data_IF_349771098795
#
_entry.id   IF_349771098795
#
_cell.length_a   1.000
_cell.length_b   1.000
_cell.length_c   1.000
_cell.angle_alpha   90.00
_cell.angle_beta   90.00
_cell.angle_gamma   90.00
#
_symmetry.space_group_name_H-M   'P 1'
#
loop_
_entity.id
_entity.type
_entity.pdbx_description
1 polymer ?
#
# COMPACT_ATOMS: atom_id res chain seq x y z
N UNK A 1 -17.30 -10.82 17.49
CA UNK A 1 -16.27 -9.94 18.75
C UNK A 1 -17.78 -8.68 18.94
N UNK A 2 -18.52 -8.63 18.02
CA UNK A 2 -19.83 -7.31 18.24
C UNK A 2 -20.79 -7.88 18.77
N UNK A 3 -21.20 -7.50 19.96
CA UNK A 3 -22.55 -8.02 20.76
C UNK A 3 -22.28 -8.46 21.55
N UNK A 4 -20.80 -8.58 22.73
CA UNK A 4 -19.95 -8.96 23.76
C UNK A 4 -20.48 -7.97 24.94
N UNK A 5 -21.16 -8.17 25.89
CA UNK A 5 -21.63 -7.52 26.34
C UNK A 5 -20.30 -6.46 27.74
N UNK A 6 -19.91 -5.67 27.40
CA UNK A 6 -19.40 -4.89 28.22
C UNK A 6 -17.93 -4.65 27.07
N UNK A 7 -17.62 -5.30 25.68
CA UNK A 7 -16.97 -5.53 25.40
C UNK A 7 -16.69 -3.45 24.55
N UNK A 8 -15.47 -3.12 24.47
CA UNK A 8 -15.46 -2.00 23.58
C UNK A 8 -15.74 -2.55 22.04
N UNK A 9 -15.98 -1.80 21.41
CA UNK A 9 -16.56 -1.82 19.84
C UNK A 9 -15.08 -2.40 19.33
N UNK A 10 -15.13 -2.89 18.07
CA UNK A 10 -14.00 -3.24 17.08
C UNK A 10 -14.41 -4.00 15.87
N UNK A 11 -13.63 -3.93 14.85
CA UNK A 11 -14.12 -4.11 13.17
C UNK A 11 -14.87 -3.10 13.00
N UNK A 12 -15.75 -3.60 12.54
CA UNK A 12 -16.31 -2.70 11.12
C UNK A 12 -17.48 -1.19 12.27
N UNK A 13 -17.87 -1.74 13.56
CA UNK A 13 -18.39 -0.73 14.14
C UNK A 13 -17.35 0.56 14.79
N UNK A 14 -15.98 -0.54 14.88
CA UNK A 14 -15.16 0.67 15.53
C UNK A 14 -14.95 1.51 14.66
N UNK A 15 -14.41 1.10 13.28
CA UNK A 15 -14.44 1.71 11.93
C UNK A 15 -15.50 3.13 11.92
N UNK A 16 -16.84 2.65 11.87
CA UNK A 16 -18.14 2.92 12.23
C UNK A 16 -18.10 4.39 13.33
N UNK A 17 -17.51 4.00 14.00
CA UNK A 17 -17.10 4.77 15.10
C UNK A 17 -15.98 6.40 15.40
N UNK A 18 -14.95 5.48 14.59
CA UNK A 18 -14.20 6.27 13.98
C UNK A 18 -14.54 6.92 12.98
N UNK A 19 -15.21 6.98 11.96
CA UNK A 19 -15.94 7.79 10.97
C UNK A 19 -15.01 7.87 9.70
N UNK A 20 -14.21 7.08 9.74
CA UNK A 20 -13.66 6.37 8.27
C UNK A 20 -14.02 6.47 7.20
N UNK A 21 -14.09 6.59 5.64
CA UNK A 21 -14.52 6.44 4.49
C UNK A 21 -13.90 5.48 3.86
N UNK A 22 -12.64 5.21 4.27
CA UNK A 22 -12.40 3.90 3.15
C UNK A 22 -11.17 3.45 4.36
N UNK A 23 -11.42 1.70 4.52
CA UNK A 23 -10.29 1.12 4.78
C UNK A 23 -9.42 0.76 3.92
N UNK A 24 -7.75 1.05 4.20
CA UNK A 24 -6.96 -0.20 3.33
C UNK A 24 -6.71 -1.17 3.93
N UNK A 25 -6.75 -2.67 3.43
CA UNK A 25 -6.84 -4.05 3.59
C UNK A 25 -5.18 -3.83 3.10
N UNK A 26 -4.42 -4.95 3.52
CA UNK A 26 -3.08 -5.36 3.60
C UNK A 26 -3.46 -6.28 2.48
N UNK A 27 -2.21 -6.74 1.86
CA UNK A 27 -2.78 -7.89 0.27
C UNK A 27 -3.69 -9.14 1.29
N UNK A 28 -4.72 -9.35 0.38
CA UNK A 28 -5.34 -10.01 0.48
C UNK A 28 -5.43 -11.67 -0.86
N UNK A 29 -5.13 -11.20 -2.11
CA UNK A 29 -4.76 -12.53 -2.26
C UNK A 29 -3.78 -13.20 -2.46
N UNK A 30 -4.10 -13.94 -3.05
CA UNK A 30 -3.08 -15.93 -2.65
C UNK A 30 -1.79 -15.33 -2.15
N UNK A 31 -1.02 -15.82 -1.52
CA UNK A 31 0.39 -15.14 -1.11
C UNK A 31 1.09 -16.71 -0.33
N UNK A 32 2.30 -16.66 -0.40
CA UNK A 32 2.87 -17.97 -0.51
C UNK A 32 3.56 -18.89 0.90
N UNK A 33 3.56 -17.27 1.98
CA UNK A 33 4.35 -17.95 2.94
C UNK A 33 3.63 -18.67 3.96
N UNK A 34 1.88 -18.86 3.78
CA UNK A 34 0.76 -19.47 5.06
C UNK A 34 0.36 -20.45 4.22
N UNK A 35 0.60 -21.53 5.35
CA UNK A 35 -0.24 -23.09 5.33
C UNK A 35 -1.65 -22.84 5.35
N UNK A 36 -2.46 -22.98 4.33
CA UNK A 36 -3.63 -22.72 4.38
C UNK A 36 -4.33 -24.32 4.45
N UNK A 37 -3.84 -25.30 5.04
CA UNK A 37 -4.21 -26.08 5.79
C UNK A 37 -4.04 -26.42 7.34
N UNK A 38 -3.43 -25.34 8.01
CA UNK A 38 -3.23 -25.14 9.33
C UNK A 38 -4.33 -24.08 9.67
N UNK A 39 -4.11 -23.89 11.37
CA UNK A 39 -4.80 -22.64 12.10
C UNK A 39 -4.13 -21.39 11.63
N UNK A 40 -4.83 -20.40 10.77
CA UNK A 40 -4.48 -19.06 10.38
C UNK A 40 -3.96 -18.32 11.65
N UNK A 41 -4.24 -18.94 13.16
CA UNK A 41 -4.28 -18.09 14.03
C UNK A 41 -2.10 -18.21 14.64
N UNK A 42 -2.11 -19.28 13.90
CA UNK A 42 -0.56 -19.94 13.89
C UNK A 42 0.59 -19.25 13.17
N UNK A 43 0.04 -18.49 12.01
CA UNK A 43 0.60 -17.92 11.07
C UNK A 43 0.42 -16.79 11.14
N UNK A 44 1.41 -15.61 10.71
CA UNK A 44 1.33 -14.52 11.16
C UNK A 44 1.94 -14.43 9.41
N UNK A 45 0.54 -13.45 8.64
CA UNK A 45 1.53 -12.98 7.57
C UNK A 45 0.90 -11.70 7.11
N UNK A 46 1.45 -10.25 6.39
CA UNK A 46 1.16 -9.36 5.70
C UNK A 46 0.83 -9.57 4.31
N UNK A 47 1.23 -10.53 3.31
CA UNK A 47 0.78 -10.99 2.32
C UNK A 47 1.64 -9.95 1.44
N UNK A 48 2.83 -9.59 1.37
CA UNK A 48 3.43 -9.25 0.46
C UNK A 48 4.64 -10.25 0.32
N UNK A 49 3.62 -11.31 -0.13
CA UNK A 49 4.72 -12.80 -0.69
C UNK A 49 3.69 -13.44 -1.63
N UNK A 50 3.45 -12.92 -2.76
CA UNK A 50 2.39 -12.72 -3.89
C UNK A 50 2.47 -14.26 -4.63
N UNK A 51 1.78 -15.21 -4.58
CA UNK A 51 1.59 -15.98 -5.77
C UNK A 51 0.51 -15.86 -6.55
N UNK A 52 -0.78 -15.88 -6.52
CA UNK A 52 -1.57 -15.45 -7.32
C UNK A 52 -2.49 -14.17 -7.23
N UNK A 53 -2.06 -13.96 -8.14
CA UNK A 53 -2.66 -12.07 -8.06
C UNK A 53 -4.47 -11.80 -7.98
N UNK A 54 -5.08 -12.74 -8.91
CA UNK A 54 -6.11 -12.63 -9.30
C UNK A 54 -6.98 -14.07 -8.69
N UNK A 55 -6.56 -14.68 -7.47
CA UNK A 55 -7.61 -15.48 -6.56
C UNK A 55 -7.14 -14.66 -4.83
N UNK A 56 -8.64 -14.77 -3.84
CA UNK A 56 -8.57 -14.44 -2.73
C UNK A 56 -7.65 -15.13 -1.96
N UNK A 57 -7.06 -14.68 -0.62
CA UNK A 57 -6.26 -15.56 0.03
C UNK A 57 -7.24 -16.57 0.41
N UNK A 58 -6.79 -17.89 0.77
CA UNK A 58 -7.26 -18.83 1.20
C UNK A 58 -7.59 -19.13 2.90
N UNK A 59 -6.07 -18.92 3.41
CA UNK A 59 -6.39 -18.69 4.59
C UNK A 59 -7.42 -17.96 5.42
N UNK A 60 -8.13 -17.08 5.38
CA UNK A 60 -9.12 -15.69 5.42
C UNK A 60 -10.50 -16.83 5.03
N UNK A 61 -10.27 -18.04 4.48
CA UNK A 61 -11.75 -18.61 4.07
C UNK A 61 -12.01 -19.55 4.75
N UNK A 62 -13.52 -19.99 5.12
CA UNK A 62 -13.96 -20.59 6.12
C UNK A 62 -13.48 -22.07 5.62
N UNK A 63 -13.32 -22.09 4.13
CA UNK A 63 -12.74 -23.47 3.46
C UNK A 63 -11.93 -22.99 2.68
N UNK A 64 -10.62 -23.32 3.06
CA UNK A 64 -9.58 -22.80 1.56
C UNK A 64 -9.44 -23.72 0.65
N UNK A 65 -10.40 -25.21 0.59
CA UNK A 65 -9.64 -26.28 -0.82
C UNK A 65 -10.51 -25.91 -1.81
N UNK A 66 -11.82 -25.02 -1.42
CA UNK A 66 -12.67 -24.27 -2.16
C UNK A 66 -12.88 -23.08 -2.94
N UNK A 67 -12.00 -22.36 -4.29
CA UNK A 67 -12.24 -21.39 -4.86
C UNK A 67 -13.44 -20.78 -4.45
N UNK A 68 -14.49 -21.28 -4.51
CA UNK A 68 -15.54 -20.37 -4.61
C UNK A 68 -16.22 -20.28 -3.57
N UNK A 69 -15.54 -21.22 -2.10
CA UNK A 69 -15.61 -20.47 -0.98
C UNK A 69 -14.90 -18.93 -0.60
N UNK A 70 -13.91 -18.99 -0.91
CA UNK A 70 -13.18 -17.86 -1.19
C UNK A 70 -13.25 -16.84 -1.59
N UNK A 71 -13.83 -16.91 -2.99
CA UNK A 71 -14.30 -15.88 -3.74
C UNK A 71 -15.74 -15.14 -2.90
N UNK A 72 -16.54 -16.27 -3.08
CA UNK A 72 -18.12 -15.85 -1.87
C UNK A 72 -17.59 -14.96 -0.77
N UNK A 73 -16.81 -15.45 0.23
CA UNK A 73 -16.50 -14.53 1.56
C UNK A 73 -15.63 -13.57 1.12
N UNK A 74 -15.13 -13.58 0.53
CA UNK A 74 -14.07 -11.98 0.06
C UNK A 74 -15.56 -11.08 -0.41
N UNK A 75 -16.07 -11.87 -1.31
CA UNK A 75 -17.26 -10.43 -2.06
C UNK A 75 -18.20 -10.07 -0.65
N UNK A 76 -18.84 -10.74 -0.08
CA UNK A 76 -19.75 -10.90 1.68
C UNK A 76 -18.40 -10.13 2.48
N UNK A 77 -17.57 -9.76 2.94
CA UNK A 77 -16.62 -9.05 3.13
C UNK A 77 -16.45 -7.55 2.85
N UNK A 78 -16.64 -7.52 1.47
CA UNK A 78 -16.71 -6.00 0.61
C UNK A 78 -18.00 -5.58 0.90
N UNK A 79 -19.01 -6.39 0.37
CA UNK A 79 -20.45 -5.99 0.61
C UNK A 79 -20.80 -5.24 1.82
N UNK A 80 -20.32 -6.23 3.03
CA UNK A 80 -20.72 -5.51 4.12
C UNK A 80 -19.89 -4.49 4.82
N UNK A 81 -18.97 -3.60 3.76
CA UNK A 81 -18.34 -2.49 4.70
C UNK A 81 -18.90 -1.64 3.36
N UNK A 82 -19.59 -1.60 2.24
CA UNK A 82 -20.02 -0.88 1.59
C UNK A 82 -21.55 -0.34 2.26
N UNK A 83 -21.86 -1.41 2.43
CA UNK A 83 -22.96 -1.71 3.66
C UNK A 83 -23.10 -0.66 4.83
N UNK A 84 -21.52 -0.67 5.30
CA UNK A 84 -21.47 -0.12 6.35
C UNK A 84 -21.06 1.65 5.89
N UNK A 85 -21.03 1.72 4.75
CA UNK A 85 -20.41 3.10 4.44
C UNK A 85 -19.33 3.44 4.25
N UNK A 86 -18.28 2.43 3.98
CA UNK A 86 -17.09 2.07 4.28
C UNK A 86 -16.57 1.80 2.74
N UNK A 87 -15.48 2.43 1.97
CA UNK A 87 -15.00 1.72 0.82
C UNK A 87 -13.85 1.33 1.02
N UNK A 88 -13.43 0.20 -0.10
CA UNK A 88 -12.19 -0.43 0.14
C UNK A 88 -10.93 -0.54 -0.62
N UNK A 89 -9.97 -0.17 0.20
CA UNK A 89 -8.37 0.02 -0.74
C UNK A 89 -7.78 -1.22 -0.49
N UNK A 90 -7.72 -1.82 -1.94
CA UNK A 90 -6.47 -3.32 -1.84
C UNK A 90 -5.49 -2.57 -1.92
N UNK A 91 -4.46 -3.43 -0.93
CA UNK A 91 -3.06 -3.41 -1.29
C UNK A 91 -2.74 -4.20 -2.18
N UNK A 92 -1.88 -4.05 -3.33
CA UNK A 92 -1.32 -4.06 -4.18
C UNK A 92 0.00 -4.80 -4.65
N UNK A 93 0.82 -5.79 -4.52
CA UNK A 93 1.97 -6.42 -4.39
C UNK A 93 2.40 -6.70 -5.83
N UNK A 94 2.54 -6.13 -7.09
CA UNK A 94 2.76 -6.13 -8.33
C UNK A 94 4.54 -6.46 -8.77
N UNK A 95 5.00 -5.49 -7.83
CA UNK A 95 6.47 -5.18 -7.74
C UNK A 95 7.59 -6.58 -7.79
N UNK A 96 6.98 -7.92 -7.00
CA UNK A 96 7.76 -8.96 -7.61
C UNK A 96 6.55 -9.86 -7.05
N UNK A 97 7.24 -11.13 -7.17
CA UNK A 97 6.51 -12.67 -6.77
C UNK A 97 7.30 -13.07 -5.95
N UNK A 98 6.42 -13.93 -5.12
CA UNK A 98 7.26 -14.65 -3.81
C UNK A 98 8.18 -15.51 -3.71
N UNK A 99 8.40 -16.23 -5.11
CA UNK A 99 9.45 -16.91 -5.37
C UNK A 99 9.67 -16.49 -6.80
N UNK A 100 10.83 -16.70 -7.47
CA UNK A 100 11.51 -16.41 -8.54
C UNK A 100 11.18 -18.05 -9.77
N UNK A 101 10.60 -18.78 -8.97
CA UNK A 101 10.07 -19.72 -9.62
C UNK A 101 8.59 -19.91 -9.90
N UNK A 102 7.55 -18.75 -10.58
CA UNK A 102 6.56 -18.12 -10.70
C UNK A 102 5.53 -19.07 -11.97
N UNK A 103 4.55 -18.70 -12.04
CA UNK A 103 4.29 -19.26 -13.01
C UNK A 103 4.32 -18.22 -14.28
N UNK A 104 5.05 -17.00 -14.05
CA UNK A 104 5.73 -16.02 -14.99
C UNK A 104 6.36 -16.84 -16.18
N UNK A 105 7.39 -17.15 -14.94
CA UNK A 105 8.70 -17.63 -15.14
C UNK A 105 8.84 -18.54 -15.76
N UNK A 106 8.09 -19.74 -15.71
CA UNK A 106 7.63 -20.76 -16.13
C UNK A 106 6.84 -20.86 -17.54
N UNK A 107 5.93 -19.61 -17.53
CA UNK A 107 5.31 -19.54 -19.19
C UNK A 107 6.14 -18.90 -19.93
N UNK A 108 6.77 -17.77 -19.67
CA UNK A 108 7.86 -17.52 -20.55
C UNK A 108 9.19 -16.63 -19.87
N UNK A 109 10.32 -17.82 -19.59
CA UNK A 109 11.79 -17.44 -18.79
C UNK A 109 12.10 -16.17 -19.01
N UNK A 110 12.07 -15.22 -18.23
CA UNK A 110 12.65 -14.13 -18.41
C UNK A 110 12.35 -12.51 -18.61
N UNK A 111 11.15 -13.27 -19.36
CA UNK A 111 10.67 -12.47 -19.84
C UNK A 111 9.20 -11.13 -18.79
N UNK A 112 9.00 -11.58 -18.15
CA UNK A 112 8.42 -10.97 -17.32
C UNK A 112 8.91 -10.49 -15.83
N UNK A 113 10.79 -10.63 -15.68
CA UNK A 113 11.29 -9.88 -14.78
C UNK A 113 12.30 -9.24 -15.11
N UNK A 114 12.60 -8.52 -14.77
CA UNK A 114 13.76 -7.64 -14.78
C UNK A 114 15.30 -8.23 -14.38
N UNK A 115 16.48 -8.50 -15.37
CA UNK A 115 17.24 -9.14 -15.52
C UNK A 115 19.16 -8.19 -15.46
N UNK A 116 19.36 -8.82 -14.64
CA UNK A 116 20.62 -8.24 -14.72
C UNK A 116 21.33 -8.78 -15.42
N UNK A 117 22.89 -8.23 -15.95
CA UNK A 117 23.92 -8.72 -17.06
C UNK A 117 24.54 -9.79 -17.15
N UNK A 118 24.35 -10.46 -15.60
CA UNK A 118 25.07 -11.34 -15.39
C UNK A 118 24.42 -12.71 -15.56
N UNK A 119 22.65 -12.35 -15.86
CA UNK A 119 21.44 -13.85 -15.80
C UNK A 119 21.26 -13.50 -14.67
N UNK A 120 20.70 -13.09 -13.29
CA UNK A 120 20.49 -13.05 -12.33
C UNK A 120 19.34 -11.98 -11.85
N UNK A 121 18.33 -12.02 -11.44
CA UNK A 121 16.79 -11.31 -11.45
C UNK A 121 17.59 -9.55 -10.29
N UNK A 122 16.88 -8.73 -10.79
CA UNK A 122 17.22 -7.54 -10.29
C UNK A 122 16.47 -7.57 -9.23
N UNK A 123 17.17 -7.00 -8.33
CA UNK A 123 16.42 -6.62 -6.75
C UNK A 123 16.29 -5.64 -5.83
N UNK A 124 15.96 -4.50 -7.12
CA UNK A 124 15.32 -3.49 -6.37
C UNK A 124 14.41 -3.24 -5.16
N UNK A 125 13.04 -4.15 -4.90
CA UNK A 125 12.16 -4.75 -4.28
C UNK A 125 13.05 -5.25 -2.77
N UNK A 126 14.10 -5.64 -2.81
CA UNK A 126 15.01 -6.61 -1.94
C UNK A 126 14.62 -8.28 -1.47
N UNK A 127 13.35 -8.33 -2.76
CA UNK A 127 12.50 -9.49 -2.62
C UNK A 127 13.09 -10.49 -3.75
N UNK A 128 14.70 -9.74 -4.02
CA UNK A 128 15.32 -10.87 -5.61
C UNK A 128 14.89 -10.99 -6.73
N UNK A 129 13.79 -10.42 -7.40
CA UNK A 129 12.76 -10.46 -8.61
C UNK A 129 12.36 -9.90 -9.00
N UNK A 130 12.73 -8.64 -9.01
CA UNK A 130 11.76 -7.38 -9.48
C UNK A 130 10.84 -7.76 -10.72
N UNK A 131 9.71 -7.43 -11.13
CA UNK A 131 8.97 -7.32 -12.32
C UNK A 131 9.12 -6.35 -13.31
N UNK A 132 8.78 -6.48 -14.51
CA UNK A 132 9.43 -6.04 -16.11
C UNK A 132 7.95 -5.15 -16.09
N UNK A 133 7.48 -4.12 -15.23
CA UNK A 133 6.44 -3.77 -16.07
C UNK A 133 5.72 -2.94 -16.89
N UNK A 134 7.37 -2.62 -17.76
CA UNK A 134 7.88 -1.34 -19.09
C UNK A 134 7.89 -2.84 -19.90
N UNK A 135 7.38 -4.38 -19.94
CA UNK A 135 7.07 -4.98 -20.92
C UNK A 135 5.81 -5.52 -21.02
N UNK A 136 5.31 -5.31 -22.28
CA UNK A 136 3.98 -5.30 -22.89
C UNK A 136 2.92 -6.03 -22.27
N UNK A 137 3.39 -7.48 -22.37
CA UNK A 137 2.84 -8.37 -20.83
C UNK A 137 2.22 -8.73 -20.31
N UNK A 138 3.24 -8.21 -19.43
CA UNK A 138 2.95 -7.76 -17.65
C UNK A 138 2.44 -6.54 -18.07
N UNK A 139 2.76 -5.45 -18.12
CA UNK A 139 1.38 -3.83 -18.51
C UNK A 139 0.35 -4.66 -18.64
N UNK A 140 -0.09 -5.46 -19.27
CA UNK A 140 -1.38 -5.90 -19.89
C UNK A 140 -2.10 -6.97 -18.49
N UNK A 141 -1.04 -7.74 -18.10
CA UNK A 141 -1.64 -8.19 -17.04
C UNK A 141 -1.74 -7.57 -15.96
N UNK A 142 -0.99 -6.15 -15.06
CA UNK A 142 -1.80 -5.26 -14.19
C UNK A 142 -2.58 -4.75 -14.34
N UNK A 143 -2.77 -4.45 -15.73
CA UNK A 143 -4.54 -3.99 -15.98
C UNK A 143 -5.37 -4.54 -15.55
N UNK A 144 -5.11 -5.91 -16.29
CA UNK A 144 -6.12 -6.71 -16.40
C UNK A 144 -6.66 -7.35 -14.91
N UNK A 145 -5.61 -7.07 -13.86
CA UNK A 145 -5.82 -7.74 -13.18
C UNK A 145 -6.50 -6.69 -11.96
N UNK A 146 -6.04 -5.36 -12.36
CA UNK A 146 -6.85 -4.24 -11.59
C UNK A 146 -8.34 -4.33 -11.71
N UNK A 147 -8.32 -4.00 -13.51
CA UNK A 147 -9.71 -3.59 -13.54
C UNK A 147 -10.60 -4.89 -13.49
N UNK A 148 -10.14 -6.56 -13.23
CA UNK A 148 -10.71 -7.66 -12.55
C UNK A 148 -11.20 -7.48 -11.28
N UNK A 149 -10.42 -6.86 -10.63
CA UNK A 149 -10.58 -6.64 -8.90
C UNK A 149 -11.86 -5.44 -8.72
N UNK A 150 -11.54 -4.36 -9.63
CA UNK A 150 -12.72 -3.49 -9.47
C UNK A 150 -13.49 -3.62 -10.25
N UNK A 151 -13.92 -4.48 -10.93
CA UNK A 151 -15.39 -4.97 -12.00
C UNK A 151 -15.93 -6.07 -11.18
N UNK A 152 -15.09 -7.17 -10.49
CA UNK A 152 -15.52 -8.09 -9.85
C UNK A 152 -16.51 -8.05 -8.41
N UNK A 153 -15.10 -7.20 -7.58
CA UNK A 153 -15.14 -6.93 -6.13
C UNK A 153 -15.54 -5.95 -6.33
N UNK A 154 -15.80 -5.10 -6.63
CA UNK A 154 -16.46 -3.83 -6.51
C UNK A 154 -14.80 -2.48 -5.60
N UNK A 155 -13.65 -2.93 -5.98
CA UNK A 155 -13.11 -2.58 -4.91
C UNK A 155 -12.68 -0.69 -5.12
N UNK A 156 -12.95 0.04 -4.56
CA UNK A 156 -12.98 1.19 -4.36
C UNK A 156 -11.42 2.07 -4.36
N UNK A 157 -10.59 1.48 -4.35
CA UNK A 157 -8.86 1.91 -4.63
C UNK A 157 -7.98 0.69 -4.80
N UNK A 158 -7.21 1.34 -4.60
CA UNK A 158 -5.62 0.62 -4.76
C UNK A 158 -4.32 1.21 -4.19
N UNK A 159 -3.57 0.66 -3.45
CA UNK A 159 -2.39 1.46 -2.94
C UNK A 159 -1.18 -0.24 -3.79
N UNK A 160 -0.68 0.49 -4.55
CA UNK A 160 0.35 -0.17 -4.82
C UNK A 160 1.76 -0.26 -4.06
N UNK A 161 1.97 -1.37 -3.37
CA UNK A 161 3.26 -1.59 -2.90
C UNK A 161 4.31 -1.48 -4.02
N UNK A 162 5.36 -0.62 -3.51
CA UNK A 162 6.64 0.12 -4.07
C UNK A 162 6.00 0.22 -5.16
N UNK A 163 5.15 1.41 -5.43
CA UNK A 163 4.94 1.88 -6.88
C UNK A 163 6.04 2.17 -7.29
N UNK A 164 7.21 2.70 -6.82
CA UNK A 164 8.38 3.83 -7.84
C UNK A 164 9.04 2.18 -8.25
N UNK A 165 9.08 1.32 -8.02
CA UNK A 165 9.65 0.07 -9.10
C UNK A 165 8.69 -0.56 -10.33
N UNK A 166 7.55 0.15 -10.41
CA UNK A 166 7.04 0.43 -11.58
C UNK A 166 7.18 1.60 -12.83
N UNK A 167 7.26 1.57 -13.94
CA UNK A 167 6.79 2.28 -14.82
C UNK A 167 5.98 3.51 -15.05
N UNK A 168 5.89 4.72 -15.45
CA UNK A 168 5.32 5.88 -15.79
C UNK A 168 4.51 5.24 -16.39
N UNK A 169 4.33 4.59 -17.65
CA UNK A 169 3.45 4.39 -18.81
C UNK A 169 2.50 3.40 -18.42
N UNK A 170 2.90 2.59 -17.26
CA UNK A 170 1.95 1.26 -16.72
C UNK A 170 1.10 1.95 -16.15
N UNK A 171 1.94 2.36 -14.89
CA UNK A 171 0.42 2.88 -14.17
C UNK A 171 0.00 4.55 -14.57
N UNK A 172 0.27 4.82 -15.64
CA UNK A 172 -0.82 6.03 -16.54
C UNK A 172 -1.63 5.10 -17.25
N UNK A 173 -1.28 3.72 -17.92
CA UNK A 173 -2.54 2.99 -18.30
C UNK A 173 -2.96 2.39 -17.47
N UNK A 174 -2.95 2.08 -16.04
CA UNK A 174 -3.89 1.48 -15.52
C UNK A 174 -4.85 2.11 -14.87
N UNK A 175 -4.27 3.54 -14.62
CA UNK A 175 -5.81 4.60 -14.51
C UNK A 175 -6.37 5.11 -15.73
N UNK A 176 -6.23 5.03 -16.87
CA UNK A 176 -6.89 5.18 -18.13
C UNK A 176 -7.85 3.94 -18.28
N UNK A 177 -7.14 2.59 -17.13
CA UNK A 177 -8.25 1.42 -17.65
C UNK A 177 -9.58 1.86 -16.61
N UNK A 178 -9.05 1.93 -15.63
CA UNK A 178 -9.93 2.21 -14.83
C UNK A 178 -11.04 3.30 -14.68
N UNK A 179 -10.28 4.65 -15.46
CA UNK A 179 -11.29 5.89 -15.59
C UNK A 179 -12.50 5.22 -16.55
N UNK A 180 -12.08 4.50 -17.50
CA UNK A 180 -12.70 3.71 -18.77
C UNK A 180 -13.52 2.83 -18.41
N UNK A 181 -13.46 2.02 -16.98
CA UNK A 181 -14.14 0.72 -16.65
C UNK A 181 -15.54 0.44 -16.68
N UNK A 182 -16.09 1.74 -16.69
CA UNK A 182 -17.57 2.07 -16.34
C UNK A 182 -18.46 3.03 -17.39
N UNK A 183 -19.27 2.94 -18.08
CA UNK A 183 -19.87 3.62 -19.07
C UNK A 183 -20.67 4.77 -18.31
N UNK A 184 -20.79 4.96 -17.35
CA UNK A 184 -21.23 5.97 -16.28
C UNK A 184 -20.10 7.06 -16.13
N UNK A 185 -18.57 6.83 -16.12
CA UNK A 185 -18.19 7.72 -15.76
C UNK A 185 -17.39 7.44 -14.41
N UNK A 186 -17.72 6.31 -13.47
CA UNK A 186 -17.93 6.19 -12.35
C UNK A 186 -16.71 5.86 -11.83
N UNK A 187 -15.96 4.64 -12.97
CA UNK A 187 -14.46 4.60 -12.64
C UNK A 187 -13.38 5.33 -12.47
N UNK A 188 -13.44 6.68 -12.70
CA UNK A 188 -12.99 7.97 -12.47
C UNK A 188 -12.70 7.90 -10.80
N UNK A 189 -13.71 7.58 -10.06
CA UNK A 189 -13.71 7.57 -8.25
C UNK A 189 -12.95 6.50 -7.44
N UNK A 190 -12.21 5.83 -8.59
CA UNK A 190 -11.79 4.52 -8.06
C UNK A 190 -10.46 5.58 -8.06
N UNK A 191 -9.70 4.97 -6.18
CA UNK A 191 -8.46 5.28 -6.51
C UNK A 191 -7.46 4.60 -6.40
N UNK A 192 -6.29 5.79 -6.64
CA UNK A 192 -5.25 5.06 -7.26
C UNK A 192 -3.59 5.47 -6.86
N UNK A 193 -2.80 5.46 -5.97
CA UNK A 193 -1.98 5.46 -5.23
C UNK A 193 -1.11 4.63 -4.76
N UNK A 194 0.20 5.01 -4.36
CA UNK A 194 1.55 3.86 -3.82
C UNK A 194 2.38 4.47 -3.22
N UNK A 195 3.40 4.00 -2.65
CA UNK A 195 4.90 3.82 -2.59
C UNK A 195 5.78 4.56 -3.68
N UNK A 196 5.65 6.07 -3.65
CA UNK A 196 6.61 6.41 -4.86
C UNK A 196 7.96 6.62 -4.42
N UNK A 197 8.68 5.54 -3.73
CA UNK A 197 10.20 5.33 -3.35
C UNK A 197 10.92 5.69 -4.65
N UNK A 198 11.89 6.29 -4.50
CA UNK A 198 13.68 6.00 -5.55
C UNK A 198 14.14 4.71 -4.92
N UNK A 199 13.90 3.84 -5.71
CA UNK A 199 14.63 2.41 -5.71
C UNK A 199 15.26 2.62 -7.11
N UNK A 200 16.73 2.25 -7.01
CA UNK A 200 17.52 1.12 -8.07
C UNK A 200 16.88 -0.40 -8.33
N UNK A 201 16.75 -0.60 -9.66
CA UNK A 201 16.28 -1.75 -10.11
C UNK A 201 17.03 -1.44 -11.88
N UNK A 202 17.05 -2.34 -11.78
CA UNK A 202 17.45 -2.68 -13.57
C UNK A 202 16.44 -3.13 -14.60
N UNK A 203 16.18 -2.15 -15.20
CA UNK A 203 15.28 -1.85 -16.06
C UNK A 203 15.38 -1.24 -17.64
N UNK A 204 14.64 -1.42 -18.71
CA UNK A 204 15.41 -1.53 -20.08
C UNK A 204 15.41 0.26 -19.94
N UNK A 205 16.54 0.01 -21.28
CA UNK A 205 16.68 1.85 -21.34
C UNK A 205 15.70 2.31 -21.55
N UNK A 206 15.62 4.23 -21.26
CA UNK A 206 14.74 4.63 -21.14
C UNK A 206 13.40 4.36 -20.28
N UNK A 207 13.53 3.82 -19.60
CA UNK A 207 12.06 3.37 -18.75
C UNK A 207 12.36 4.35 -17.77
N UNK A 208 10.94 5.23 -17.42
CA UNK A 208 10.89 6.30 -16.43
C UNK A 208 10.51 5.96 -15.36
N UNK A 209 10.57 5.42 -13.99
CA UNK A 209 9.81 4.62 -12.71
C UNK A 209 9.05 5.76 -12.25
N UNK A 210 7.96 5.46 -11.80
CA UNK A 210 6.92 6.41 -10.90
C UNK A 210 7.76 6.53 -9.43
N UNK A 211 8.54 7.08 -9.20
CA UNK A 211 8.89 7.05 -8.28
C UNK A 211 8.38 8.90 -7.65
N UNK A 212 8.72 9.54 -6.91
CA UNK A 212 8.46 10.97 -6.18
C UNK A 212 9.02 11.73 -7.20
N UNK A 213 9.67 11.49 -7.45
CA UNK A 213 11.01 12.45 -8.56
C UNK A 213 10.53 12.58 -10.04
N UNK A 214 9.40 11.63 -10.70
CA UNK A 214 9.33 11.81 -11.81
C UNK A 214 7.35 12.09 -11.63
N UNK A 215 7.17 12.18 -10.37
CA UNK A 215 6.00 11.53 -10.00
C UNK A 215 4.76 13.21 -11.08
N UNK A 216 4.96 14.13 -11.17
CA UNK A 216 4.73 14.87 -12.39
C UNK A 216 4.53 14.99 -13.74
N UNK A 217 5.03 13.51 -13.78
CA UNK A 217 4.74 12.53 -15.30
C UNK A 217 3.42 11.63 -15.27
N UNK A 218 3.01 11.32 -14.43
CA UNK A 218 1.90 10.45 -13.87
C UNK A 218 0.78 11.57 -13.48
N UNK A 219 -0.67 11.08 -13.99
CA UNK A 219 -1.88 11.47 -13.92
C UNK A 219 -1.83 12.18 -12.97
N UNK A 220 -2.76 13.42 -12.63
CA UNK A 220 -3.24 14.08 -11.51
C UNK A 220 -3.79 13.21 -10.44
N UNK A 221 -4.59 12.24 -10.98
CA UNK A 221 -5.30 11.34 -10.11
C UNK A 221 -4.24 9.93 -10.11
N UNK A 222 -2.94 10.15 -9.87
CA UNK A 222 -2.43 9.09 -9.10
C UNK A 222 -1.73 9.46 -8.00
N UNK A 223 -1.95 9.33 -6.64
CA UNK A 223 -1.18 9.67 -5.55
C UNK A 223 0.26 8.80 -5.08
N UNK A 224 0.46 9.83 -4.47
CA UNK A 224 1.78 8.86 -3.47
C UNK A 224 1.75 9.34 -2.23
N UNK A 225 2.65 8.29 -1.23
CA UNK A 225 2.63 8.43 0.24
C UNK A 225 3.91 9.76 0.52
N UNK A 226 3.90 10.65 0.98
CA UNK A 226 4.52 11.93 1.53
C UNK A 226 5.22 11.67 2.67
N UNK A 227 6.51 11.02 2.46
CA UNK A 227 7.26 10.59 3.92
C UNK A 227 7.69 12.00 4.70
N UNK A 228 8.05 12.81 3.70
CA UNK A 228 8.66 14.27 4.53
C UNK A 228 7.42 14.85 5.39
N UNK A 229 6.33 14.86 5.07
CA UNK A 229 4.85 15.00 6.47
C UNK A 229 5.27 13.89 7.44
N UNK A 230 5.25 12.84 6.84
CA UNK A 230 5.69 11.65 8.01
C UNK A 230 6.24 11.62 8.80
N UNK A 231 7.94 12.49 8.50
CA UNK A 231 8.98 12.76 9.25
C UNK A 231 8.88 13.53 10.12
N UNK A 232 7.96 15.13 9.14
CA UNK A 232 8.40 16.31 9.78
C UNK A 232 7.45 16.00 10.95
N UNK A 233 6.21 15.52 10.81
CA UNK A 233 5.34 14.79 12.51
C UNK A 233 6.04 14.30 13.34
N UNK A 234 6.31 13.38 13.31
CA UNK A 234 7.17 12.03 14.17
C UNK A 234 8.51 12.04 14.19
N UNK A 235 9.32 12.12 13.47
CA UNK A 235 10.47 11.59 13.24
C UNK A 235 11.04 10.75 12.05
N UNK A 236 12.16 10.18 12.12
CA UNK A 236 12.25 8.92 10.98
C UNK A 236 11.79 7.76 10.96
N UNK A 237 11.64 6.75 10.47
CA UNK A 237 11.11 5.74 10.74
C UNK A 237 11.41 4.47 11.56
N UNK A 238 12.75 4.60 11.74
CA UNK A 238 13.23 3.73 12.77
C UNK A 238 14.50 4.35 13.53
N UNK A 239 14.15 5.54 13.67
CA UNK A 239 15.05 5.94 14.76
C UNK A 239 14.23 6.65 16.10
N UNK A 240 14.95 6.69 16.88
CA UNK A 240 14.76 7.54 18.54
C UNK A 240 14.48 8.88 18.40
N UNK A 241 14.72 9.75 17.23
CA UNK A 241 15.29 10.87 16.41
C UNK A 241 13.63 11.79 17.04
N UNK A 242 13.61 12.45 17.66
CA UNK A 242 11.68 13.73 17.16
C UNK A 242 11.66 14.48 16.17
N UNK A 243 10.69 15.17 16.40
CA UNK A 243 10.40 15.84 15.31
C UNK A 243 9.14 16.96 15.76
N UNK A 244 8.05 17.51 15.05
CA UNK A 244 7.25 18.86 15.35
C UNK A 244 6.29 18.14 16.65
N UNK A 245 5.58 17.05 16.91
CA UNK A 245 4.73 17.02 18.41
C UNK A 245 5.96 16.49 19.39
N UNK A 246 7.06 16.18 18.98
CA UNK A 246 8.01 15.65 20.25
C UNK A 246 8.52 17.21 20.63
N UNK A 247 9.31 18.32 19.39
CA UNK A 247 10.13 19.20 19.64
C UNK A 247 9.56 20.11 19.38
N UNK A 248 8.69 20.73 18.44
CA UNK A 248 8.64 21.90 17.52
C UNK A 248 9.70 21.98 16.52
N UNK A 249 10.22 21.19 16.32
CA UNK A 249 11.30 21.27 14.89
C UNK A 249 10.70 20.96 13.65
N UNK A 250 11.33 20.84 12.53
CA UNK A 250 10.86 20.43 11.08
C UNK A 250 9.81 21.49 10.69
N UNK A 251 9.53 22.02 11.18
CA UNK A 251 8.45 23.40 11.03
C UNK A 251 8.10 23.56 9.27
N UNK A 252 9.11 23.44 8.62
CA UNK A 252 9.30 23.82 7.71
C UNK A 252 8.73 22.95 6.13
N UNK A 253 9.50 21.47 6.51
CA UNK A 253 8.92 20.48 5.91
C UNK A 253 7.09 20.11 6.04
N UNK A 254 6.65 20.20 7.36
CA UNK A 254 5.70 20.29 8.14
C UNK A 254 5.04 21.19 6.95
N UNK A 255 5.05 22.14 6.57
CA UNK A 255 4.21 23.78 6.30
C UNK A 255 4.02 23.01 4.70
N UNK A 256 5.44 22.51 3.83
CA UNK A 256 5.13 21.97 2.77
C UNK A 256 4.37 20.81 2.31
N UNK A 257 4.71 19.77 3.21
CA UNK A 257 3.66 18.58 3.01
C UNK A 257 1.96 18.69 3.63
N UNK A 258 1.66 20.01 4.60
CA UNK A 258 0.29 20.38 4.70
C UNK A 258 -0.07 21.04 3.38
N UNK A 259 0.24 21.67 2.20
CA UNK A 259 0.40 22.25 1.15
C UNK A 259 0.32 20.92 -0.11
N UNK A 260 0.66 20.00 0.40
CA UNK A 260 0.37 19.02 -0.21
C UNK A 260 1.36 18.76 -1.89
N UNK A 261 2.64 19.22 -0.91
CA UNK A 261 3.92 18.89 -1.99
C UNK A 261 3.71 19.45 -3.30
N UNK A 262 2.51 20.89 -3.47
CA UNK A 262 2.78 21.13 -4.88
C UNK A 262 3.01 22.70 -4.66
N UNK A 263 4.40 23.23 -4.09
CA UNK A 263 5.49 24.31 -4.38
C UNK A 263 5.64 23.51 -5.50
N UNK A 264 5.62 24.89 -6.23
CA UNK A 264 6.45 24.78 -7.70
C UNK A 264 8.12 24.61 -7.74
N UNK A 265 8.80 24.89 -6.71
CA UNK A 265 10.23 25.36 -6.67
C UNK A 265 10.70 23.97 -5.76
N UNK A 266 10.07 23.59 -5.08
CA UNK A 266 10.33 22.29 -4.18
C UNK A 266 9.30 20.53 -4.13
N UNK A 267 7.98 21.10 -4.23
CA UNK A 267 7.24 20.04 -4.22
C UNK A 267 6.95 19.34 -5.53
N UNK A 268 6.80 18.14 -5.20
CA UNK A 268 7.33 16.97 -6.31
C UNK A 268 5.62 16.62 -7.01
N UNK A 269 4.17 17.43 -5.87
CA UNK A 269 3.36 16.81 -7.02
C UNK A 269 2.91 17.52 -7.67
N UNK A 270 2.14 17.53 -8.84
CA UNK A 270 1.37 18.48 -9.78
C UNK A 270 0.13 19.44 -8.83
N UNK A 271 -0.62 18.58 -8.10
CA UNK A 271 -1.66 18.68 -7.40
C UNK A 271 -1.62 18.43 -5.63
N UNK A 272 -2.32 19.30 -5.09
CA UNK A 272 -2.38 18.58 -3.71
C UNK A 272 -2.95 17.15 -3.30
N UNK A 273 -3.86 16.65 -4.27
CA UNK A 273 -4.75 15.49 -4.41
C UNK A 273 -3.82 14.16 -4.50
N UNK A 274 -2.54 14.68 -5.54
CA UNK A 274 -1.26 13.72 -5.27
C UNK A 274 -1.06 13.10 -3.86
N UNK A 275 -1.03 13.65 -3.07
CA UNK A 275 -0.23 13.64 -1.86
C UNK A 275 -0.99 13.06 -1.12
N UNK A 276 -0.81 11.74 -0.40
CA UNK A 276 -1.33 11.25 0.79
C UNK A 276 -0.76 11.39 1.91
N UNK A 277 -1.45 12.49 2.70
CA UNK A 277 -0.71 12.81 3.66
C UNK A 277 -0.80 11.92 5.18
N UNK A 278 -0.12 11.62 5.81
CA UNK A 278 -0.05 10.51 6.73
C UNK A 278 0.97 10.62 7.80
N UNK A 279 0.86 9.66 9.16
CA UNK A 279 1.67 10.01 10.36
C UNK A 279 2.35 8.77 10.75
N UNK A 280 1.36 7.47 10.26
CA UNK A 280 1.72 6.42 10.85
C UNK A 280 1.01 5.09 10.09
N UNK A 281 1.46 4.01 9.48
CA UNK A 281 0.78 3.01 8.67
C UNK A 281 1.40 1.91 9.34
N UNK A 282 1.33 0.77 8.85
CA UNK A 282 1.66 -1.01 9.10
C UNK A 282 3.24 -0.89 8.94
N UNK A 283 3.86 0.26 8.37
CA UNK A 283 5.60 -0.43 7.98
C UNK A 283 6.16 0.31 9.59
N UNK A 284 7.39 -0.01 9.59
CA UNK A 284 7.75 0.41 10.27
C UNK A 284 7.51 0.86 12.38
N UNK A 285 7.38 1.76 12.95
CA UNK A 285 6.97 2.22 14.23
C UNK A 285 5.93 2.59 14.08
N UNK A 286 4.57 2.07 14.36
CA UNK A 286 3.36 2.78 14.68
C UNK A 286 3.77 4.75 15.39
N UNK A 287 2.68 5.61 15.27
CA UNK A 287 2.77 6.69 15.89
C UNK A 287 2.80 6.93 17.12
N UNK A 288 2.81 5.62 18.34
CA UNK A 288 2.47 5.77 19.36
C UNK A 288 3.80 5.19 20.00
N UNK A 289 3.87 4.34 18.94
CA UNK A 289 5.22 3.40 19.58
C UNK A 289 6.68 4.40 19.20
N UNK A 290 6.42 4.82 18.44
CA UNK A 290 7.73 6.18 18.13
C UNK A 290 7.74 7.07 18.97
N UNK A 291 6.60 7.76 19.80
CA UNK A 291 6.69 8.78 20.64
C UNK A 291 7.13 8.02 21.83
N UNK A 292 6.94 6.77 22.04
CA UNK A 292 7.47 6.05 23.18
C UNK A 292 8.97 5.73 23.38
N UNK A 293 9.38 5.50 22.41
CA UNK A 293 10.87 5.38 21.69
C UNK A 293 11.66 6.51 21.80
N UNK A 294 11.30 7.87 20.86
CA UNK A 294 11.91 9.23 21.10
C UNK A 294 11.71 9.52 22.47
N UNK A 295 10.86 9.61 23.34
CA UNK A 295 9.89 10.39 24.47
C UNK A 295 11.32 9.86 25.95
N UNK A 296 10.84 8.61 25.79
CA UNK A 296 11.51 7.95 26.82
C UNK A 296 12.80 7.51 26.84
N UNK A 297 13.21 7.62 25.51
CA UNK A 297 14.81 7.02 25.01
C UNK A 297 15.03 5.26 25.26
N UNK A 298 15.81 4.80 24.84
CA UNK A 298 16.27 3.51 24.73
C UNK A 298 16.67 3.02 25.99
N UNK A 299 16.94 3.76 26.90
CA UNK A 299 17.32 3.29 28.31
C UNK A 299 15.96 3.38 29.54
N UNK A 300 14.93 3.65 28.78
CA UNK A 300 13.23 3.26 29.87
C UNK A 300 13.36 4.55 30.45
N UNK A 301 14.24 5.58 31.01
CA UNK A 301 13.78 7.12 31.55
C UNK A 301 12.91 7.79 30.94
N UNK A 302 11.94 8.13 32.32
CA UNK A 302 10.65 9.02 31.36
C UNK A 302 11.19 10.50 31.18
N UNK A 303 11.13 10.62 29.67
CA UNK A 303 11.17 12.06 29.37
C UNK A 303 9.61 12.83 29.36
N UNK A 304 8.79 11.98 29.34
CA UNK A 304 7.56 12.81 29.63
C UNK A 304 6.37 12.06 30.56
N UNK A 305 5.30 12.31 30.73
CA UNK A 305 4.36 11.77 31.63
C UNK A 305 3.25 11.36 30.39
N UNK A 306 2.74 10.23 30.93
CA UNK A 306 1.67 9.13 29.71
C UNK A 306 1.04 10.06 29.13
N UNK A 307 0.19 11.48 29.80
CA UNK A 307 -0.54 12.15 29.53
C UNK A 307 -0.18 12.71 28.10
N UNK A 308 1.17 13.31 28.18
CA UNK A 308 1.96 13.80 27.20
C UNK A 308 2.00 13.27 26.54
N UNK A 309 2.20 11.89 26.58
CA UNK A 309 2.51 10.77 24.85
C UNK A 309 0.97 10.95 24.08
N UNK A 310 -0.46 10.78 25.36
CA UNK A 310 -1.85 10.66 24.66
C UNK A 310 -2.15 11.67 23.71
N UNK A 311 -1.70 13.40 24.55
CA UNK A 311 -1.93 14.24 23.94
C UNK A 311 -1.01 14.19 22.49
N UNK A 312 0.08 13.77 22.27
CA UNK A 312 0.82 13.88 21.13
C UNK A 312 0.39 13.11 20.23
N UNK A 313 -0.22 11.67 20.34
CA UNK A 313 -0.62 10.75 19.41
C UNK A 313 -2.16 11.11 18.69
N UNK A 314 -3.06 12.43 19.33
CA UNK A 314 -4.15 12.95 19.47
C UNK A 314 -3.72 14.14 18.26
N UNK A 315 -2.60 14.64 18.03
CA UNK A 315 -2.75 15.78 17.51
C UNK A 315 -2.52 15.04 15.68
#
# INVERSE_FOLDING_TARGET
VNGVQGASSTCVDYLKKLGVKYVQIMPFYDFGSVDESKNIMDQYNWGYDPVNYNCPEGSYSTNPKKGEVRIKECKQMIQALHNAGIGVIMDVVYNHTYTSDSWFQRTVPNYYYRMNNDGTFSNGSGCSNDTASEHLMFRKYMIDSVTYWASEYHIDGFRFDLMGLHDVTTMNSIRTALDNLYADGSGSQIFMYGEAWDMATNCDEGTVLASQKNLKQLSDRIGAFDDTIRDAIKGSTGGTDGAFVQEGSRRANLKTGIAGQSDTTTGWANVPSQCVTYASCHDNLCLYDKLVGSVYGVDGKYRKRYEDLVAMNKL
#
